data_IF_801701738884
#
_entry.id   IF_801701738884
#
_cell.length_a   1.000
_cell.length_b   1.000
_cell.length_c   1.000
_cell.angle_alpha   90.00
_cell.angle_beta   90.00
_cell.angle_gamma   90.00
#
_symmetry.space_group_name_H-M   'P 1'
#
loop_
_entity.id
_entity.type
_entity.pdbx_description
1 polymer ?
#
# COMPACT_ATOMS: atom_id res chain seq x y z
N UNK A 1 3.69 -24.45 -28.92
CA UNK A 1 3.70 -22.92 -28.72
C UNK A 1 3.12 -22.23 -27.85
N UNK A 2 2.98 -21.96 -26.72
CA UNK A 2 2.06 -22.17 -25.77
C UNK A 2 1.52 -20.71 -25.01
N UNK A 3 0.26 -19.86 -25.79
CA UNK A 3 0.02 -18.52 -25.04
C UNK A 3 -0.42 -18.54 -24.15
N UNK A 4 0.83 -18.45 -22.84
CA UNK A 4 0.13 -17.57 -21.46
C UNK A 4 -0.15 -16.24 -21.25
N UNK A 5 -1.62 -16.27 -21.56
CA UNK A 5 -2.31 -14.82 -21.17
C UNK A 5 -2.20 -15.00 -19.44
N UNK A 6 -1.03 -15.01 -18.70
CA UNK A 6 -1.21 -14.57 -17.10
C UNK A 6 -2.04 -13.93 -17.03
N UNK A 7 -2.98 -13.28 -17.30
CA UNK A 7 -3.67 -11.98 -16.55
C UNK A 7 -2.71 -12.36 -14.83
N UNK A 8 -2.03 -11.55 -14.34
CA UNK A 8 -1.75 -11.06 -13.40
C UNK A 8 -3.07 -10.78 -12.52
N UNK A 9 -3.81 -11.51 -12.06
CA UNK A 9 -5.11 -10.71 -10.79
C UNK A 9 -3.98 -10.45 -9.21
N UNK A 10 -3.22 -9.05 -9.72
CA UNK A 10 -2.95 -8.68 -8.81
C UNK A 10 -4.03 -8.46 -7.49
N UNK A 11 -3.91 -9.20 -6.60
CA UNK A 11 -4.93 -8.99 -5.93
C UNK A 11 -4.57 -7.81 -4.91
N UNK A 12 -5.30 -6.61 -5.70
CA UNK A 12 -4.73 -5.28 -4.86
C UNK A 12 -5.10 -5.33 -3.56
N UNK A 13 -4.91 -5.49 -2.44
CA UNK A 13 -5.32 -5.56 -1.19
C UNK A 13 -6.20 -4.14 -0.59
N UNK A 14 -7.33 -4.43 -0.40
CA UNK A 14 -8.62 -3.93 -0.48
C UNK A 14 -7.98 -2.37 0.34
N UNK A 15 -6.85 -1.97 1.52
CA UNK A 15 -6.59 -1.60 2.26
C UNK A 15 -4.67 -0.96 1.78
N UNK A 16 -4.69 0.42 2.57
CA UNK A 16 -3.45 1.10 2.03
C UNK A 16 -3.19 1.58 3.56
N UNK A 17 -1.96 2.28 3.84
CA UNK A 17 -1.77 3.27 4.78
C UNK A 17 -1.72 4.60 4.27
N UNK A 18 -2.31 5.44 4.98
CA UNK A 18 -2.88 7.11 4.98
C UNK A 18 -1.82 7.75 5.53
N UNK A 19 -0.66 8.34 5.44
CA UNK A 19 0.01 9.67 6.38
C UNK A 19 -0.76 10.88 5.42
N UNK A 20 -1.43 11.55 6.40
CA UNK A 20 -1.75 13.09 5.97
C UNK A 20 -1.18 14.11 6.63
N UNK A 21 0.04 13.82 7.48
CA UNK A 21 0.97 14.88 7.09
C UNK A 21 1.96 14.90 6.22
N UNK A 22 2.46 13.81 5.41
CA UNK A 22 3.12 13.68 4.53
C UNK A 22 2.73 13.79 3.43
N UNK A 23 1.21 13.74 3.15
CA UNK A 23 0.07 13.18 2.24
C UNK A 23 1.12 12.11 0.97
N UNK A 24 1.27 11.21 1.92
CA UNK A 24 1.78 9.55 1.09
C UNK A 24 0.85 8.76 1.36
N UNK A 25 0.78 7.81 0.66
CA UNK A 25 -0.03 6.53 0.53
C UNK A 25 1.24 5.27 0.34
N UNK A 26 1.14 4.41 1.32
CA UNK A 26 1.91 3.21 1.23
C UNK A 26 1.04 2.23 1.15
N UNK A 27 0.87 1.05 0.00
CA UNK A 27 0.26 0.20 0.21
C UNK A 27 0.60 -1.39 0.75
N UNK A 28 2.08 -0.94 1.52
CA UNK A 28 2.37 -2.34 2.65
C UNK A 28 2.90 -2.17 3.63
N UNK A 29 2.31 -2.16 4.69
CA UNK A 29 2.87 -2.42 6.26
C UNK A 29 4.29 -1.77 6.62
N UNK A 30 4.78 -2.45 5.59
CA UNK A 30 6.46 -2.37 5.97
C UNK A 30 6.42 -1.22 5.67
N UNK A 31 6.21 -0.39 4.61
CA UNK A 31 6.66 0.63 4.51
C UNK A 31 5.98 2.28 5.16
N UNK A 32 4.65 1.34 6.06
CA UNK A 32 4.50 2.39 6.80
C UNK A 32 5.16 2.40 7.90
N UNK A 33 5.61 1.24 8.56
CA UNK A 33 6.39 1.17 9.51
C UNK A 33 7.43 2.13 9.38
N UNK A 34 8.32 1.68 8.22
CA UNK A 34 9.83 2.27 7.80
C UNK A 34 9.33 3.85 8.06
N UNK A 35 8.86 4.48 7.38
CA UNK A 35 8.06 5.74 7.27
C UNK A 35 7.57 6.76 8.97
N UNK A 36 7.30 5.39 9.95
CA UNK A 36 6.92 6.22 10.97
C UNK A 36 8.27 6.07 11.83
N UNK A 37 9.14 5.39 11.53
CA UNK A 37 10.57 5.57 12.39
C UNK A 37 11.68 5.88 11.79
N UNK A 38 11.59 6.97 10.24
CA UNK A 38 11.82 7.83 9.63
C UNK A 38 11.74 9.29 10.11
N UNK A 39 9.80 9.29 10.08
CA UNK A 39 9.43 10.76 9.84
C UNK A 39 8.84 10.81 11.25
N UNK A 40 8.88 10.17 12.49
CA UNK A 40 8.33 9.70 13.70
C UNK A 40 6.73 10.53 13.78
N UNK A 41 5.95 10.08 13.14
CA UNK A 41 4.72 10.11 12.60
C UNK A 41 4.30 8.82 12.12
N UNK A 42 2.99 8.82 12.47
CA UNK A 42 1.96 7.03 12.11
C UNK A 42 1.37 7.58 10.79
N UNK A 43 1.64 6.60 9.69
CA UNK A 43 0.42 6.36 9.01
C UNK A 43 -1.20 5.30 9.28
N UNK A 44 -2.26 6.15 8.62
CA UNK A 44 -3.25 5.31 9.28
C UNK A 44 -3.72 4.05 8.09
N UNK A 45 -4.06 2.83 8.63
CA UNK A 45 -4.95 2.04 7.60
C UNK A 45 -6.03 2.99 6.84
N UNK A 46 -5.92 2.54 5.88
CA UNK A 46 -7.25 3.21 5.15
C UNK A 46 -7.70 2.16 4.22
N UNK A 47 -9.12 1.94 4.02
CA UNK A 47 -9.87 1.00 2.23
C UNK A 47 -9.78 1.93 1.27
N UNK A 48 -9.50 1.10 0.15
CA UNK A 48 -9.65 1.65 -0.74
C UNK A 48 -10.71 1.05 -1.56
N UNK A 49 -11.82 2.09 -1.82
CA UNK A 49 -13.23 1.78 -2.46
C UNK A 49 -12.87 1.62 -3.78
N UNK A 50 -13.24 0.47 -4.70
CA UNK A 50 -12.93 -0.17 -5.85
C UNK A 50 -14.54 0.03 -6.83
#
# INVERSE_FOLDING_TARGET
MLNTKFGILINMSKTAWKCYRCDLIFREESHAILHKDLANHFARKIELLS
#
